data_IF_204499471154
#
_entry.id   IF_204499471154
#
_cell.length_a   1.000
_cell.length_b   1.000
_cell.length_c   1.000
_cell.angle_alpha   90.00
_cell.angle_beta   90.00
_cell.angle_gamma   90.00
#
_symmetry.space_group_name_H-M   'P 1'
#
loop_
_entity.id
_entity.type
_entity.pdbx_description
1 polymer ?
#
# COMPACT_ATOMS: atom_id res chain seq x y z
N UNK A 1 26.99 5.63 32.63
CA UNK A 1 28.81 6.05 32.76
C UNK A 1 28.75 6.83 34.18
N UNK A 2 28.06 7.93 34.56
CA UNK A 2 28.56 8.76 35.83
C UNK A 2 28.34 8.06 37.23
N UNK A 3 27.50 6.81 37.43
CA UNK A 3 27.59 6.16 38.65
C UNK A 3 28.66 5.39 38.97
N UNK A 4 29.70 4.79 37.73
CA UNK A 4 30.37 3.84 37.36
C UNK A 4 31.41 4.75 37.80
N UNK A 5 32.14 5.64 37.31
CA UNK A 5 32.98 6.63 37.37
C UNK A 5 33.04 7.21 38.92
N UNK A 6 31.52 7.34 39.53
CA UNK A 6 32.13 7.78 40.56
C UNK A 6 32.57 6.86 41.80
N UNK A 7 32.05 5.44 40.87
CA UNK A 7 32.47 4.31 42.44
C UNK A 7 33.80 3.46 42.10
N UNK A 8 34.41 3.84 40.93
CA UNK A 8 35.81 3.57 40.54
C UNK A 8 36.91 4.62 41.17
N UNK A 9 36.10 5.98 41.82
CA UNK A 9 37.26 6.79 42.50
C UNK A 9 37.96 7.53 41.04
N UNK A 10 37.68 7.76 40.15
CA UNK A 10 38.28 8.04 39.08
C UNK A 10 37.57 10.12 38.97
N UNK A 11 37.19 10.38 39.99
CA UNK A 11 36.87 11.99 40.16
C UNK A 11 37.58 12.56 39.22
N UNK A 12 38.97 12.87 38.90
CA UNK A 12 39.48 14.11 37.89
C UNK A 12 38.81 13.94 36.62
N UNK A 13 38.43 12.65 36.15
CA UNK A 13 37.34 12.44 34.75
C UNK A 13 35.98 12.56 35.10
N UNK A 14 35.48 13.12 36.11
CA UNK A 14 33.84 13.75 36.56
C UNK A 14 34.49 15.54 36.07
N UNK A 15 35.91 15.89 36.27
CA UNK A 15 35.98 17.60 36.77
C UNK A 15 35.67 17.86 34.83
N UNK A 16 36.11 17.06 34.12
CA UNK A 16 37.01 17.23 32.47
C UNK A 16 35.52 16.91 31.52
N UNK A 17 34.38 15.42 31.97
CA UNK A 17 33.75 15.40 31.35
C UNK A 17 32.54 15.94 31.43
N UNK A 18 32.27 16.74 30.31
CA UNK A 18 30.33 17.16 30.47
C UNK A 18 29.58 16.03 30.08
N UNK A 19 29.20 15.28 30.92
CA UNK A 19 28.29 14.60 30.75
C UNK A 19 26.94 14.92 30.06
N UNK A 20 26.33 15.91 30.09
CA UNK A 20 25.33 16.87 29.22
C UNK A 20 25.27 16.66 28.33
N UNK A 21 26.97 16.79 27.87
CA UNK A 21 27.12 17.43 26.33
C UNK A 21 27.43 16.04 25.60
N UNK A 22 27.69 15.04 26.83
CA UNK A 22 27.82 13.56 25.74
C UNK A 22 26.83 12.67 25.70
N UNK A 23 25.78 12.88 26.62
CA UNK A 23 24.50 12.36 26.62
C UNK A 23 23.85 13.35 24.94
N UNK A 24 24.18 14.88 24.71
CA UNK A 24 23.37 14.99 24.09
C UNK A 24 24.28 14.51 22.52
N UNK A 25 25.43 14.52 22.37
CA UNK A 25 25.99 13.85 21.47
C UNK A 25 25.83 12.41 21.23
N UNK A 26 25.64 11.78 22.09
CA UNK A 26 25.20 10.29 22.43
C UNK A 26 23.77 10.07 21.80
N UNK A 27 22.66 10.97 21.97
CA UNK A 27 21.17 11.08 21.49
C UNK A 27 21.33 11.69 19.85
N UNK A 28 22.05 12.41 19.13
CA UNK A 28 22.20 12.75 18.04
C UNK A 28 23.09 11.86 17.19
N UNK A 29 24.33 10.87 17.68
CA UNK A 29 25.05 10.35 17.01
C UNK A 29 24.13 8.49 16.93
N UNK A 30 22.91 8.47 17.77
CA UNK A 30 22.23 7.34 17.78
C UNK A 30 21.11 7.23 16.87
N UNK A 31 20.63 8.90 16.98
CA UNK A 31 19.90 8.74 15.93
C UNK A 31 20.27 9.05 14.41
N UNK A 32 21.18 9.75 14.46
CA UNK A 32 22.26 9.38 12.60
C UNK A 32 22.34 8.02 12.67
N UNK A 33 22.93 7.91 13.37
CA UNK A 33 22.85 6.08 13.35
C UNK A 33 21.39 5.28 12.60
N UNK A 34 20.39 5.31 13.53
CA UNK A 34 18.97 4.50 13.10
C UNK A 34 18.31 5.52 11.70
N UNK A 35 19.30 6.77 11.29
CA UNK A 35 18.49 7.38 9.50
C UNK A 35 19.52 6.38 9.13
N UNK A 36 20.87 6.34 8.93
CA UNK A 36 21.55 5.57 8.19
C UNK A 36 21.39 4.23 7.77
N UNK A 37 20.71 3.31 8.80
CA UNK A 37 20.29 1.79 9.14
C UNK A 37 19.37 2.54 8.29
N UNK A 38 18.13 2.78 8.08
CA UNK A 38 16.95 3.12 7.43
C UNK A 38 17.11 3.35 6.36
N UNK A 39 17.54 3.99 5.67
CA UNK A 39 18.53 4.46 4.59
C UNK A 39 19.34 3.03 3.54
N UNK A 40 19.80 3.03 4.48
CA UNK A 40 20.35 1.15 4.10
C UNK A 40 19.73 0.20 3.91
N UNK A 41 18.41 -0.15 4.95
CA UNK A 41 17.44 -0.94 4.58
C UNK A 41 16.79 -0.60 2.92
N UNK A 42 16.33 0.71 2.89
CA UNK A 42 15.41 1.36 2.18
C UNK A 42 15.88 0.99 0.49
N UNK A 43 17.45 0.38 0.73
CA UNK A 43 18.27 0.86 -0.70
C UNK A 43 18.30 -0.99 -1.10
N UNK A 44 17.94 -2.19 -0.05
CA UNK A 44 18.47 -3.57 -0.06
C UNK A 44 17.42 -4.46 -0.73
N UNK A 45 15.62 -3.83 -0.81
CA UNK A 45 14.93 -4.05 -1.10
C UNK A 45 13.51 -4.94 -0.81
N UNK A 46 13.44 -4.63 -0.13
CA UNK A 46 11.75 -4.77 0.43
C UNK A 46 10.67 -3.66 0.80
N UNK A 47 10.46 -3.39 -0.07
CA UNK A 47 10.33 -1.39 -0.71
C UNK A 47 8.87 -1.61 0.09
N UNK A 48 7.94 -2.38 0.20
CA UNK A 48 6.46 -2.58 0.71
C UNK A 48 6.36 -2.31 2.19
N UNK A 49 6.86 -3.69 2.70
CA UNK A 49 7.48 -3.44 4.18
C UNK A 49 8.05 -2.39 4.58
N UNK A 50 9.14 -1.93 3.97
CA UNK A 50 10.08 -0.42 4.53
C UNK A 50 9.49 0.47 4.54
N UNK A 51 8.29 0.70 3.56
CA UNK A 51 8.15 2.14 3.41
C UNK A 51 6.78 2.13 4.69
N UNK A 52 6.65 0.99 5.03
CA UNK A 52 5.38 1.46 6.32
C UNK A 52 6.07 1.27 7.31
N UNK A 53 7.41 0.63 7.63
CA UNK A 53 8.47 0.51 8.37
C UNK A 53 9.28 2.37 8.77
N UNK A 54 9.59 2.51 7.57
CA UNK A 54 9.93 3.63 7.59
C UNK A 54 9.05 5.09 7.36
N UNK A 55 7.89 5.15 6.93
CA UNK A 55 6.84 5.94 7.75
C UNK A 55 6.25 6.29 8.80
N UNK A 56 6.56 4.56 9.88
CA UNK A 56 6.41 4.60 11.20
C UNK A 56 7.67 5.09 11.88
N UNK A 57 8.74 5.28 11.33
CA UNK A 57 9.98 5.50 11.88
C UNK A 57 10.76 6.68 11.67
N UNK A 58 9.92 6.94 10.97
CA UNK A 58 10.59 9.01 10.31
C UNK A 58 11.35 9.49 11.46
N UNK A 59 12.13 9.40 11.80
CA UNK A 59 12.25 9.91 13.11
C UNK A 59 13.21 11.67 12.70
N UNK A 60 12.80 12.59 12.28
CA UNK A 60 13.15 13.77 11.94
C UNK A 60 13.99 14.36 13.00
N UNK A 61 15.02 14.52 12.72
CA UNK A 61 15.90 15.27 13.07
C UNK A 61 16.26 16.63 13.17
N UNK A 62 15.30 17.29 13.58
CA UNK A 62 14.84 18.66 13.32
C UNK A 62 15.81 19.32 13.87
N UNK A 63 16.72 20.24 13.10
CA UNK A 63 17.62 21.40 14.33
C UNK A 63 17.01 22.35 14.37
N UNK A 64 16.24 22.90 15.39
CA UNK A 64 14.98 23.65 15.90
C UNK A 64 16.00 24.66 16.01
N UNK A 65 15.67 25.82 14.71
CA UNK A 65 15.76 26.99 14.35
C UNK A 65 14.58 28.17 15.00
N UNK A 66 13.34 27.41 15.18
CA UNK A 66 12.52 28.67 15.46
C UNK A 66 10.96 27.38 15.85
N UNK A 67 10.35 28.38 16.58
CA UNK A 67 8.07 27.97 16.39
C UNK A 67 7.39 28.18 15.54
N UNK A 68 7.80 28.24 14.26
CA UNK A 68 7.35 28.16 13.22
C UNK A 68 7.60 26.56 12.19
N UNK A 69 8.98 25.91 12.56
CA UNK A 69 9.38 24.54 12.24
C UNK A 69 8.84 23.49 12.67
N UNK A 70 8.69 23.55 14.46
CA UNK A 70 7.61 22.91 15.03
C UNK A 70 6.30 22.54 14.56
N UNK A 71 5.53 23.57 13.88
CA UNK A 71 4.08 23.49 13.57
C UNK A 71 4.11 22.45 12.23
N UNK A 72 5.07 23.20 11.43
CA UNK A 72 5.14 22.78 9.71
C UNK A 72 6.09 20.76 10.09
N UNK A 73 6.51 20.83 11.53
CA UNK A 73 6.96 19.37 11.10
C UNK A 73 5.99 18.59 11.91
N UNK A 74 5.07 19.00 12.83
CA UNK A 74 3.51 18.06 13.25
C UNK A 74 3.03 18.56 11.82
N UNK A 75 2.71 19.18 11.04
CA UNK A 75 2.01 19.32 10.22
C UNK A 75 2.24 18.20 9.08
N UNK A 76 3.64 17.92 8.51
CA UNK A 76 4.34 16.69 8.02
C UNK A 76 3.86 15.81 8.71
N UNK A 77 3.98 15.21 9.55
CA UNK A 77 3.53 14.48 10.54
C UNK A 77 2.61 13.62 10.30
N UNK A 78 1.47 14.76 10.24
CA UNK A 78 0.50 14.54 10.16
C UNK A 78 -0.43 13.69 8.50
N UNK A 79 0.24 14.68 7.48
CA UNK A 79 0.21 13.90 6.52
C UNK A 79 0.74 13.35 6.06
N UNK A 80 1.89 12.47 6.48
CA UNK A 80 2.40 11.12 6.59
C UNK A 80 1.78 10.28 7.05
N UNK A 81 1.45 10.19 8.14
CA UNK A 81 0.10 9.72 8.85
C UNK A 81 -1.01 9.20 7.77
N UNK A 82 -2.01 10.45 7.25
CA UNK A 82 -2.67 10.43 6.18
C UNK A 82 -2.64 9.37 5.28
N UNK A 83 -1.53 9.38 4.47
CA UNK A 83 -0.76 9.03 3.27
C UNK A 83 -1.03 7.18 3.33
N UNK A 84 -0.04 7.29 4.30
CA UNK A 84 -0.06 5.67 5.37
C UNK A 84 -1.52 4.92 5.39
N UNK A 85 -1.93 5.51 5.80
CA UNK A 85 -3.31 5.04 6.24
C UNK A 85 -4.29 4.93 5.17
N UNK A 86 -4.12 5.94 4.30
CA UNK A 86 -5.23 5.69 2.71
C UNK A 86 -4.26 4.60 1.98
N UNK A 87 -3.25 4.20 1.67
CA UNK A 87 -2.29 3.05 1.63
C UNK A 87 -2.76 2.19 1.93
N UNK A 88 -2.62 2.08 2.91
CA UNK A 88 -3.25 0.72 4.08
C UNK A 88 -4.77 0.38 3.45
N UNK A 89 -5.20 1.27 3.29
CA UNK A 89 -6.56 1.19 3.32
C UNK A 89 -7.19 0.76 2.12
N UNK A 90 -6.42 0.50 0.76
CA UNK A 90 -6.60 0.48 -0.25
C UNK A 90 -6.11 -1.33 -0.22
N UNK A 91 -7.73 -1.92 -0.96
CA UNK A 91 -7.50 -3.47 -1.11
C UNK A 91 -7.11 -3.82 -2.02
N UNK A 92 -6.87 -3.38 -2.85
CA UNK A 92 -6.06 -3.79 -4.16
C UNK A 92 -4.68 -2.93 -4.34
N UNK A 93 -3.61 -3.79 -3.60
CA UNK A 93 -2.40 -3.09 -3.65
C UNK A 93 -1.63 -3.69 -5.56
N UNK A 94 -2.16 -4.15 -5.87
CA UNK A 94 -1.65 -4.62 -7.11
C UNK A 94 -1.87 -3.69 -8.53
N UNK A 95 -2.94 -2.75 -8.13
CA UNK A 95 -3.47 -1.96 -9.26
C UNK A 95 -2.51 -0.86 -10.07
N UNK A 96 -2.22 -0.93 -11.44
CA UNK A 96 -0.93 -0.20 -11.59
C UNK A 96 -1.15 1.42 -11.25
N UNK A 97 -2.07 1.99 -10.77
CA UNK A 97 -2.31 3.29 -10.28
C UNK A 97 -2.06 3.62 -9.00
N UNK A 98 -2.27 2.50 -8.41
CA UNK A 98 -1.91 2.52 -6.92
C UNK A 98 -0.37 2.12 -6.79
N UNK A 99 0.53 1.33 -7.92
CA UNK A 99 1.78 0.76 -7.71
C UNK A 99 2.32 2.41 -8.18
N UNK A 100 1.96 3.08 -9.38
CA UNK A 100 2.64 4.58 -9.20
C UNK A 100 2.75 5.65 -8.16
N UNK A 101 1.55 5.15 -7.59
CA UNK A 101 1.60 6.61 -6.49
C UNK A 101 2.27 5.97 -5.34
N UNK A 102 2.36 4.50 -5.14
CA UNK A 102 2.95 4.12 -4.12
C UNK A 102 5.08 4.80 -4.56
N UNK A 103 5.22 4.18 -5.63
CA UNK A 103 6.58 4.44 -6.55
C UNK A 103 6.50 6.06 -6.30
N UNK A 104 5.99 7.29 -7.13
CA UNK A 104 6.00 8.58 -6.73
C UNK A 104 6.43 8.94 -5.20
N UNK A 105 5.70 7.99 -3.97
CA UNK A 105 6.15 8.39 -2.59
C UNK A 105 7.76 7.88 -2.64
N UNK A 106 7.62 6.28 -3.29
CA UNK A 106 9.28 6.40 -2.77
C UNK A 106 9.94 7.14 -2.79
N UNK A 107 10.00 7.63 -4.41
CA UNK A 107 11.07 8.47 -5.12
C UNK A 107 11.18 9.50 -4.32
N UNK A 108 9.88 10.33 -3.46
CA UNK A 108 10.13 11.30 -2.94
C UNK A 108 10.96 11.36 -1.36
N UNK A 109 10.69 10.04 -0.68
CA UNK A 109 11.35 9.32 0.17
C UNK A 109 12.87 9.61 -0.20
N UNK A 110 13.36 9.04 -1.40
CA UNK A 110 14.55 8.51 -1.50
C UNK A 110 15.58 9.34 -1.92
N UNK A 111 14.71 10.91 -2.72
CA UNK A 111 15.56 11.78 -3.50
C UNK A 111 15.75 12.97 -2.25
N UNK A 112 14.93 13.08 -1.06
CA UNK A 112 15.27 14.21 0.01
C UNK A 112 15.36 12.72 1.43
N UNK A 113 17.03 13.15 2.02
CA UNK A 113 17.95 12.75 2.96
C UNK A 113 16.09 13.66 4.39
N UNK A 114 15.34 12.62 4.77
CA UNK A 114 14.34 13.69 5.45
C UNK A 114 15.06 14.13 6.83
N UNK A 115 16.15 13.47 6.90
CA UNK A 115 17.34 14.23 8.42
C UNK A 115 17.53 15.74 8.21
N UNK A 116 17.63 17.06 7.41
CA UNK A 116 17.90 17.90 6.76
C UNK A 116 17.00 18.88 6.03
N UNK A 117 16.26 19.06 6.28
CA UNK A 117 15.19 19.97 5.49
C UNK A 117 14.63 21.10 6.05
N UNK A 118 15.69 22.08 5.22
CA UNK A 118 15.28 23.18 5.45
C UNK A 118 13.75 23.94 5.39
N UNK A 119 12.92 24.92 5.99
CA UNK A 119 11.92 25.52 5.81
C UNK A 119 10.90 25.25 4.67
N UNK A 120 11.57 26.27 3.43
CA UNK A 120 11.06 26.26 2.22
C UNK A 120 10.97 24.50 1.55
N UNK A 121 11.76 23.77 1.77
CA UNK A 121 11.86 22.62 1.36
C UNK A 121 10.94 21.84 1.87
N UNK A 122 10.20 21.43 3.34
CA UNK A 122 9.65 21.40 4.54
C UNK A 122 7.86 21.58 3.96
N UNK A 123 7.37 22.27 3.48
CA UNK A 123 6.39 23.62 2.39
C UNK A 123 6.48 22.82 1.24
N UNK A 124 7.12 22.67 0.66
CA UNK A 124 6.90 21.88 -0.78
C UNK A 124 7.29 20.56 -0.53
N UNK A 125 7.43 20.27 0.45
CA UNK A 125 6.96 18.34 0.75
C UNK A 125 5.93 18.42 1.14
N UNK A 126 5.00 19.22 1.93
CA UNK A 126 3.71 18.98 2.72
C UNK A 126 2.87 19.08 1.11
N UNK A 127 3.50 20.24 0.84
CA UNK A 127 2.00 20.05 -0.95
C UNK A 127 2.44 19.18 -1.88
N UNK A 128 3.57 18.39 -1.86
CA UNK A 128 3.48 17.20 -2.21
C UNK A 128 3.09 16.09 -1.88
N UNK A 129 3.32 16.10 -0.68
CA UNK A 129 2.73 14.92 0.20
C UNK A 129 0.84 15.23 -0.03
N UNK A 130 0.25 16.36 0.22
CA UNK A 130 -1.21 16.78 0.16
C UNK A 130 -1.96 15.82 -1.16
N UNK A 131 -0.99 16.71 -2.46
CA UNK A 131 -1.41 16.14 -3.85
C UNK A 131 -1.34 14.87 -4.16
N UNK A 132 -0.12 13.94 -3.55
CA UNK A 132 -0.53 12.26 -3.94
C UNK A 132 -1.83 11.61 -2.74
N UNK A 133 -1.55 12.51 -1.35
CA UNK A 133 -2.81 12.52 -0.47
C UNK A 133 -4.39 11.88 -0.78
N UNK A 134 -4.36 13.09 -1.97
CA UNK A 134 -5.75 13.42 -2.35
C UNK A 134 -5.92 12.68 -3.50
N UNK A 135 -4.57 12.26 -4.27
CA UNK A 135 -4.77 11.12 -5.33
C UNK A 135 -5.41 9.73 -4.89
N UNK A 136 -4.52 9.71 -3.49
CA UNK A 136 -4.64 8.46 -2.79
C UNK A 136 -6.42 8.14 -2.00
N UNK A 137 -6.64 8.83 -2.11
CA UNK A 137 -8.27 9.68 -1.24
C UNK A 137 -9.22 9.20 -2.14
N UNK A 138 -8.71 9.73 -3.54
CA UNK A 138 -9.63 9.84 -4.75
C UNK A 138 -9.73 7.96 -5.07
N UNK A 139 -8.48 7.82 -5.29
CA UNK A 139 -8.45 5.86 -5.61
C UNK A 139 -9.57 5.25 -4.66
N UNK A 140 -9.10 5.65 -3.05
CA UNK A 140 -10.36 4.60 -2.34
C UNK A 140 -11.26 5.15 -2.30
N UNK A 141 -11.80 6.09 -2.92
CA UNK A 141 -12.93 6.44 -2.93
C UNK A 141 -13.88 5.42 -4.27
N UNK A 142 -12.85 6.07 -5.08
CA UNK A 142 -13.82 4.94 -6.65
C UNK A 142 -13.77 3.61 -6.42
N UNK A 143 -13.17 3.18 -5.73
CA UNK A 143 -12.68 1.40 -5.18
C UNK A 143 -13.52 0.72 -4.65
N UNK A 144 -13.68 2.06 -3.11
CA UNK A 144 -14.68 1.68 -2.39
C UNK A 144 -16.01 1.71 -3.30
N UNK A 145 -16.42 2.82 -4.13
CA UNK A 145 -18.28 2.97 -4.70
C UNK A 145 -17.46 1.76 -6.00
N UNK A 146 -17.40 0.94 -6.36
CA UNK A 146 -16.73 0.01 -7.05
C UNK A 146 -16.95 -1.31 -6.21
N UNK A 147 -16.36 -1.43 -5.13
CA UNK A 147 -16.82 -2.27 -4.06
C UNK A 147 -17.90 -2.72 -3.47
N UNK A 148 -18.76 -1.46 -3.40
CA UNK A 148 -20.41 -1.02 -3.19
C UNK A 148 -21.31 -1.80 -3.90
N UNK A 149 -20.74 -1.63 -5.50
CA UNK A 149 -21.37 -2.35 -6.54
C UNK A 149 -21.50 -3.70 -6.39
N UNK A 150 -20.49 -4.31 -6.02
CA UNK A 150 -20.38 -5.71 -5.57
C UNK A 150 -20.71 -6.32 -4.29
N UNK A 151 -21.83 -5.27 -3.52
CA UNK A 151 -22.07 -5.54 -2.89
C UNK A 151 -20.92 -6.09 -1.13
N UNK A 152 -20.08 -5.14 -1.36
CA UNK A 152 -18.86 -5.63 -0.11
C UNK A 152 -17.44 -6.43 -0.76
N UNK A 153 -17.89 -6.92 -2.08
CA UNK A 153 -16.86 -7.93 -2.33
C UNK A 153 -16.02 -7.29 -2.81
N UNK A 154 -14.75 -7.50 -2.33
CA UNK A 154 -13.40 -6.75 -3.16
C UNK A 154 -12.99 -7.82 -4.18
N UNK A 155 -12.78 -8.76 -3.84
CA UNK A 155 -12.59 -9.66 -5.47
C UNK A 155 -13.27 -9.17 -6.36
N UNK A 156 -14.72 -8.99 -6.45
CA UNK A 156 -15.37 -8.89 -7.92
C UNK A 156 -14.79 -7.70 -8.48
N UNK A 157 -14.81 -6.66 -7.13
CA UNK A 157 -14.23 -4.96 -7.61
C UNK A 157 -12.87 -4.95 -8.65
N UNK A 158 -11.79 -6.56 -8.02
CA UNK A 158 -10.25 -6.39 -8.07
C UNK A 158 -10.27 -6.71 -9.74
N UNK A 159 -11.73 -8.02 -9.91
CA UNK A 159 -11.59 -8.59 -11.01
C UNK A 159 -12.25 -7.88 -12.24
N UNK A 160 -13.27 -7.09 -11.90
CA UNK A 160 -14.05 -5.52 -12.79
C UNK A 160 -12.36 -4.79 -12.83
N UNK A 161 -11.52 -4.52 -12.65
CA UNK A 161 -10.92 -3.39 -12.71
C UNK A 161 -9.73 -3.91 -14.06
N UNK A 162 -9.56 -5.30 -13.50
CA UNK A 162 -8.38 -6.27 -14.25
C UNK A 162 -9.39 -6.35 -15.82
N UNK A 163 -10.38 -6.63 -15.73
CA UNK A 163 -10.76 -6.79 -17.16
C UNK A 163 -11.37 -5.34 -17.87
N UNK A 164 -11.30 -4.37 -17.44
CA UNK A 164 -11.44 -3.23 -17.70
C UNK A 164 -9.79 -2.48 -18.10
N UNK A 165 -8.95 -3.30 -18.37
CA UNK A 165 -7.17 -3.05 -18.81
C UNK A 165 -7.21 -3.77 -20.04
N UNK A 166 -8.36 -4.56 -20.20
CA UNK A 166 -8.61 -5.56 -21.74
C UNK A 166 -9.18 -4.34 -22.26
N UNK A 167 -8.65 -4.09 -23.96
CA UNK A 167 -8.93 -3.07 -24.55
C UNK A 167 -10.60 -3.72 -25.39
N UNK A 168 -10.29 -5.00 -25.49
CA UNK A 168 -11.77 -5.55 -26.10
C UNK A 168 -13.08 -5.78 -25.04
N UNK A 169 -12.73 -5.30 -23.52
CA UNK A 169 -13.83 -5.10 -23.02
C UNK A 169 -14.17 -3.84 -22.14
N UNK A 170 -13.09 -2.70 -22.72
CA UNK A 170 -13.66 -1.54 -22.76
C UNK A 170 -14.93 -0.49 -22.67
N UNK A 171 -15.41 -1.09 -24.23
CA UNK A 171 -16.53 -1.03 -24.30
C UNK A 171 -17.87 -0.38 -24.03
N UNK A 172 -18.03 -1.47 -22.74
CA UNK A 172 -19.54 -1.18 -21.74
C UNK A 172 -19.36 -1.71 -20.75
N UNK A 173 -19.04 -0.97 -19.85
CA UNK A 173 -19.00 -1.03 -18.20
C UNK A 173 -20.01 -1.34 -17.42
N UNK A 174 -21.20 -0.91 -18.21
CA UNK A 174 -22.52 -1.60 -17.85
C UNK A 174 -22.55 -3.28 -18.30
N UNK A 175 -22.45 -3.42 -19.31
CA UNK A 175 -22.34 -5.10 -19.75
C UNK A 175 -20.79 -5.76 -19.01
N UNK A 176 -19.92 -5.32 -18.92
CA UNK A 176 -19.22 -5.61 -17.64
C UNK A 176 -19.16 -6.29 -16.30
N UNK A 177 -20.00 -5.25 -15.86
CA UNK A 177 -20.87 -4.84 -14.64
C UNK A 177 -21.79 -6.69 -14.48
N UNK A 178 -22.97 -6.58 -15.38
CA UNK A 178 -23.59 -7.21 -15.34
C UNK A 178 -23.47 -8.47 -15.44
N UNK A 179 -22.50 -8.84 -16.66
CA UNK A 179 -21.79 -10.43 -16.57
C UNK A 179 -21.44 -10.72 -15.59
N UNK A 180 -20.46 -9.45 -15.02
CA UNK A 180 -19.55 -10.14 -13.66
C UNK A 180 -20.41 -10.42 -12.37
N UNK A 181 -21.87 -9.57 -12.39
CA UNK A 181 -22.56 -9.86 -11.27
C UNK A 181 -23.56 -10.93 -11.60
N UNK A 182 -23.67 -11.55 -12.76
CA UNK A 182 -24.18 -12.89 -13.33
C UNK A 182 -23.29 -14.22 -12.42
N UNK A 183 -22.02 -14.12 -13.00
CA UNK A 183 -20.82 -14.63 -12.49
C UNK A 183 -20.59 -15.01 -11.23
N UNK A 184 -20.69 -13.47 -10.61
CA UNK A 184 -21.06 -13.74 -9.41
C UNK A 184 -21.61 -14.60 -8.40
N UNK A 185 -23.19 -14.63 -8.71
CA UNK A 185 -24.51 -15.33 -8.42
C UNK A 185 -24.30 -17.10 -8.40
N UNK A 186 -23.87 -17.18 -9.81
CA UNK A 186 -24.08 -18.58 -10.29
C UNK A 186 -22.75 -19.30 -9.43
N UNK A 187 -21.65 -18.52 -9.37
CA UNK A 187 -19.88 -19.00 -8.52
C UNK A 187 -20.44 -18.89 -7.32
N UNK A 188 -20.99 -17.76 -6.47
CA UNK A 188 -21.19 -18.11 -5.30
C UNK A 188 -22.78 -19.51 -4.79
N UNK A 189 -23.21 -19.59 -5.69
CA UNK A 189 -24.46 -20.32 -5.46
C UNK A 189 -23.80 -22.11 -5.76
N UNK A 190 -22.55 -22.23 -6.50
CA UNK A 190 -22.19 -23.25 -6.79
C UNK A 190 -21.15 -23.92 -5.41
N UNK A 191 -20.13 -23.04 -4.93
CA UNK A 191 -19.76 -22.87 -3.77
C UNK A 191 -20.64 -22.94 -2.42
N UNK A 192 -21.21 -22.51 -1.89
CA UNK A 192 -22.53 -22.87 -1.11
C UNK A 192 -23.12 -24.36 -1.60
N UNK A 193 -23.12 -24.89 -2.75
CA UNK A 193 -23.87 -26.09 -2.95
C UNK A 193 -23.26 -27.01 -2.67
N UNK A 194 -21.70 -26.77 -2.98
CA UNK A 194 -20.28 -27.32 -2.76
C UNK A 194 -18.86 -27.12 -1.98
N UNK A 195 -18.82 -26.85 -0.95
CA UNK A 195 -18.37 -25.92 -0.09
C UNK A 195 -16.73 -26.75 -0.68
N UNK A 196 -16.63 -28.46 -0.60
CA UNK A 196 -15.24 -28.93 -1.42
C UNK A 196 -14.70 -28.65 -2.74
N UNK A 197 -15.59 -27.90 -3.26
CA UNK A 197 -15.23 -27.40 -5.11
C UNK A 197 -14.04 -26.77 -5.14
N UNK A 198 -13.72 -26.25 -4.22
CA UNK A 198 -12.49 -25.41 -3.96
C UNK A 198 -11.19 -26.07 -3.53
N UNK A 199 -11.19 -27.38 -3.25
CA UNK A 199 -10.27 -28.53 -2.81
C UNK A 199 -9.91 -29.20 -4.36
N UNK A 200 -10.29 -29.25 -5.77
CA UNK A 200 -10.37 -29.99 -6.88
C UNK A 200 -10.17 -28.72 -7.74
N UNK A 201 -9.02 -27.82 -7.37
CA UNK A 201 -8.97 -27.02 -8.77
C UNK A 201 -9.59 -26.72 -10.04
N UNK A 202 -9.04 -28.19 -11.02
CA UNK A 202 -9.23 -28.21 -12.09
C UNK A 202 -10.65 -28.73 -12.72
N UNK A 203 -11.34 -29.39 -11.45
CA UNK A 203 -13.06 -29.68 -11.37
C UNK A 203 -13.44 -27.81 -11.18
N UNK A 204 -13.23 -27.09 -10.82
CA UNK A 204 -13.42 -25.75 -9.89
C UNK A 204 -13.30 -24.47 -11.13
N UNK A 205 -12.71 -25.04 -11.82
CA UNK A 205 -11.88 -24.07 -13.14
C UNK A 205 -12.92 -24.22 -14.13
N UNK A 206 -12.82 -25.67 -14.97
CA UNK A 206 -14.09 -26.20 -15.63
C UNK A 206 -15.95 -25.64 -15.49
N UNK A 207 -15.92 -25.11 -14.10
CA UNK A 207 -17.04 -25.32 -13.98
C UNK A 207 -17.35 -23.77 -13.84
N UNK A 208 -16.47 -23.10 -13.55
CA UNK A 208 -16.22 -21.75 -13.50
C UNK A 208 -16.01 -21.14 -15.05
N UNK A 209 -15.48 -21.65 -16.10
CA UNK A 209 -15.50 -21.35 -17.32
C UNK A 209 -16.77 -21.51 -18.44
N UNK A 210 -17.72 -22.94 -17.52
CA UNK A 210 -19.09 -22.92 -18.06
C UNK A 210 -19.93 -21.36 -17.79
N UNK A 211 -19.75 -21.23 -16.51
CA UNK A 211 -20.39 -19.88 -15.80
C UNK A 211 -19.64 -18.34 -17.22
N UNK A 212 -18.66 -18.26 -17.22
CA UNK A 212 -18.00 -17.06 -17.81
C UNK A 212 -18.68 -17.53 -19.33
N UNK A 213 -18.39 -18.14 -19.77
CA UNK A 213 -18.91 -18.57 -21.14
C UNK A 213 -20.49 -18.08 -21.21
N UNK A 214 -21.42 -18.72 -20.45
CA UNK A 214 -22.80 -18.15 -20.15
C UNK A 214 -22.87 -16.76 -20.45
N UNK A 215 -22.31 -16.27 -19.12
CA UNK A 215 -22.64 -14.72 -18.79
C UNK A 215 -21.75 -14.07 -19.72
N UNK A 216 -21.07 -13.71 -20.33
CA UNK A 216 -20.24 -13.26 -21.20
C UNK A 216 -20.75 -13.66 -22.47
N UNK A 217 -20.54 -14.28 -23.14
CA UNK A 217 -21.20 -14.81 -24.37
C UNK A 217 -22.49 -15.11 -24.88
N UNK A 218 -22.96 -15.63 -24.02
CA UNK A 218 -24.60 -16.21 -24.48
C UNK A 218 -25.17 -14.71 -23.66
N UNK A 219 -24.82 -14.24 -22.61
CA UNK A 219 -26.28 -13.40 -22.14
C UNK A 219 -26.08 -11.77 -22.95
N UNK A 220 -24.50 -11.15 -22.31
CA UNK A 220 -23.83 -10.22 -22.69
C UNK A 220 -23.50 -9.87 -24.21
N UNK A 221 -23.48 -11.23 -25.01
CA UNK A 221 -23.05 -11.21 -26.12
C UNK A 221 -21.63 -10.20 -26.09
N UNK A 222 -20.73 -10.71 -25.93
CA UNK A 222 -19.44 -9.80 -25.93
C UNK A 222 -18.36 -10.61 -26.73
N UNK A 223 -18.31 -9.65 -27.95
CA UNK A 223 -16.62 -9.94 -28.92
C UNK A 223 -16.07 -11.25 -28.20
N UNK A 224 -16.06 -11.81 -27.58
CA UNK A 224 -14.84 -11.99 -26.51
C UNK A 224 -14.63 -13.51 -27.42
N UNK A 225 -12.89 -13.42 -27.61
CA UNK A 225 -12.75 -15.00 -28.18
C UNK A 225 -12.48 -16.07 -26.94
N UNK A 226 -12.24 -17.47 -27.24
CA UNK A 226 -11.92 -18.19 -26.92
C UNK A 226 -10.31 -18.42 -25.44
N UNK A 227 -9.66 -16.92 -26.23
CA UNK A 227 -8.35 -16.90 -25.15
C UNK A 227 -8.68 -16.04 -24.44
N UNK A 228 -9.82 -15.00 -24.08
CA UNK A 228 -10.42 -13.98 -23.26
C UNK A 228 -11.51 -14.87 -22.08
N UNK A 229 -12.04 -15.66 -22.74
CA UNK A 229 -12.66 -16.59 -21.46
C UNK A 229 -11.86 -16.99 -20.54
N UNK A 230 -10.87 -17.59 -21.11
CA UNK A 230 -9.68 -18.44 -20.74
C UNK A 230 -9.27 -17.33 -19.39
N UNK A 231 -8.53 -16.30 -19.88
CA UNK A 231 -7.77 -14.86 -19.13
C UNK A 231 -8.76 -14.61 -18.12
N UNK A 232 -9.94 -13.88 -18.12
CA UNK A 232 -11.33 -13.94 -17.08
C UNK A 232 -11.44 -15.12 -16.33
N UNK A 233 -11.63 -16.48 -17.12
CA UNK A 233 -11.54 -17.90 -15.95
C UNK A 233 -10.50 -17.68 -14.90
N UNK A 234 -9.45 -17.65 -15.38
CA UNK A 234 -8.01 -17.54 -14.58
C UNK A 234 -8.06 -17.20 -13.23
N UNK A 235 -8.03 -15.64 -14.11
CA UNK A 235 -8.56 -14.38 -12.94
C UNK A 235 -9.67 -14.60 -11.48
N UNK A 236 -10.64 -14.89 -12.45
CA UNK A 236 -11.25 -15.24 -11.23
C UNK A 236 -11.15 -16.75 -10.28
N UNK A 237 -10.46 -17.55 -11.06
CA UNK A 237 -10.17 -19.14 -10.12
C UNK A 237 -9.33 -18.73 -9.15
N UNK A 238 -8.50 -18.09 -9.75
CA UNK A 238 -7.30 -17.66 -8.67
C UNK A 238 -7.46 -16.23 -7.60
N UNK A 239 -9.05 -15.67 -7.62
CA UNK A 239 -9.09 -14.78 -6.61
C UNK A 239 -10.19 -15.42 -5.75
N UNK A 240 -10.68 -16.44 -6.24
CA UNK A 240 -11.27 -17.64 -5.04
C UNK A 240 -10.45 -18.25 -4.58
N UNK A 241 -9.40 -18.99 -4.80
CA UNK A 241 -8.51 -19.51 -4.20
C UNK A 241 -7.94 -18.86 -3.09
N UNK A 242 -7.26 -17.59 -3.56
CA UNK A 242 -6.87 -16.67 -2.83
C UNK A 242 -7.10 -16.45 -1.30
N UNK A 243 -8.79 -16.23 -1.62
CA UNK A 243 -9.38 -15.95 -0.73
C UNK A 243 -10.00 -16.97 0.45
N UNK A 244 -9.70 -17.95 -0.15
CA UNK A 244 -10.16 -19.74 0.38
C UNK A 244 -8.75 -20.01 1.50
N UNK A 245 -7.74 -19.07 0.91
CA UNK A 245 -6.01 -19.72 1.48
C UNK A 245 -6.19 -20.54 1.10
N UNK A 246 -6.04 -20.82 -0.13
CA UNK A 246 -5.62 -22.22 -1.17
C UNK A 246 -4.30 -21.55 -1.76
N UNK A 247 -4.06 -20.47 -1.92
CA UNK A 247 -2.90 -20.63 -2.58
C UNK A 247 -2.60 -19.00 -1.71
#
# INVERSE_FOLDING_TARGET
>A
MYNILRLQGSHEFLAHLDFDKLNLLYRETAARLDTLNLAEKLQQGDTAHLLNEALEDVYFQFVKIGEAELKLADDLKDIMRKVREGLAGNFDQDDLEYISLREELERIFKKKNLAEVGQEEMQTNIATLETVYAKIKELNRQNDLLRHKYGGDAKYARIHKRLMENAALYGDKLKVFNALSGVKTDADQKVLDMEQILDNQNYFEKQMQGIVLKRFRTEQQFPVQPADIQAINRLLVREYLKESGRI
#
